data_IF_792515743732
#
_entry.id   IF_792515743732
#
_cell.length_a   1.000
_cell.length_b   1.000
_cell.length_c   1.000
_cell.angle_alpha   90.00
_cell.angle_beta   90.00
_cell.angle_gamma   90.00
#
_symmetry.space_group_name_H-M   'P 1'
#
loop_
_entity.id
_entity.type
_entity.pdbx_description
1 polymer ?
#
# COMPACT_ATOMS: atom_id res chain seq x y z
N UNK A 1 25.82 -4.36 -10.65
CA UNK A 1 25.09 -3.89 -10.13
C UNK A 1 24.67 -3.59 -8.98
N UNK A 2 24.81 -3.30 -8.12
CA UNK A 2 24.61 -3.47 -6.40
C UNK A 2 23.41 -3.34 -6.22
N UNK A 3 22.99 -4.35 -5.13
CA UNK A 3 22.12 -4.80 -4.83
C UNK A 3 20.96 -3.50 -4.70
N UNK A 4 21.77 -2.44 -4.17
CA UNK A 4 20.58 -1.23 -4.02
C UNK A 4 19.77 -0.70 -4.93
N UNK A 5 21.15 -0.23 -6.22
CA UNK A 5 20.59 0.05 -7.63
C UNK A 5 19.43 -0.86 -8.12
N UNK A 6 19.47 -2.69 -7.56
CA UNK A 6 18.48 -3.78 -8.51
C UNK A 6 16.74 -3.00 -7.11
N UNK A 7 17.27 -2.74 -6.10
CA UNK A 7 16.11 -2.21 -4.80
C UNK A 7 15.22 -0.98 -5.65
N UNK A 8 15.89 0.21 -5.83
CA UNK A 8 15.75 1.34 -6.32
C UNK A 8 14.93 1.39 -7.60
N UNK A 9 15.56 0.66 -8.58
CA UNK A 9 14.99 0.57 -10.06
C UNK A 9 13.64 -0.09 -9.86
N UNK A 10 13.36 -1.38 -9.16
CA UNK A 10 11.96 -1.95 -8.78
C UNK A 10 11.05 -0.75 -7.76
N UNK A 11 11.43 -0.51 -6.79
CA UNK A 11 10.81 0.42 -6.31
C UNK A 11 10.08 1.61 -7.15
N UNK A 12 11.06 2.31 -8.30
CA UNK A 12 10.64 3.13 -9.61
C UNK A 12 9.32 2.22 -10.09
N UNK A 13 9.46 1.34 -10.68
CA UNK A 13 8.63 0.76 -11.35
C UNK A 13 6.90 0.35 -10.30
N UNK A 14 7.45 -0.24 -9.61
CA UNK A 14 6.26 -0.28 -8.49
C UNK A 14 5.66 0.53 -8.05
N UNK A 15 6.20 2.19 -7.71
CA UNK A 15 5.50 3.33 -7.83
C UNK A 15 5.59 4.22 -8.83
N UNK A 16 5.45 3.65 -10.14
CA UNK A 16 5.49 4.94 -11.28
C UNK A 16 4.00 4.69 -11.29
N UNK A 17 3.02 5.65 -12.02
CA UNK A 17 1.85 5.54 -12.56
C UNK A 17 0.86 4.32 -13.14
N UNK A 18 1.95 3.70 -13.40
CA UNK A 18 0.98 2.29 -13.84
C UNK A 18 1.14 1.31 -12.71
N UNK A 19 2.32 1.40 -11.99
CA UNK A 19 2.53 0.77 -10.73
C UNK A 19 1.18 1.14 -9.56
N UNK A 20 1.07 2.34 -9.39
CA UNK A 20 0.09 3.20 -8.57
C UNK A 20 -1.48 2.85 -9.10
N UNK A 21 -1.81 2.49 -10.73
CA UNK A 21 -2.91 1.87 -11.73
C UNK A 21 -3.47 0.78 -10.77
N UNK A 22 -2.11 -0.24 -11.07
CA UNK A 22 -2.11 -2.08 -11.19
C UNK A 22 -2.53 -2.17 -8.80
N UNK A 23 -1.63 -1.56 -7.99
CA UNK A 23 -2.69 -1.26 -7.02
C UNK A 23 -3.83 -0.78 -6.54
N UNK A 24 -4.07 0.07 -7.69
CA UNK A 24 -5.71 0.42 -6.95
C UNK A 24 -6.56 -0.58 -7.81
N UNK A 25 -6.59 -1.06 -9.11
CA UNK A 25 -7.21 -2.02 -9.52
C UNK A 25 -7.40 -3.16 -8.75
N UNK A 26 -6.12 -3.69 -8.31
CA UNK A 26 -6.48 -4.95 -7.12
C UNK A 26 -7.43 -5.02 -5.71
N UNK A 27 -7.09 -3.34 -5.46
CA UNK A 27 -8.20 -2.97 -4.31
C UNK A 27 -9.34 -2.84 -4.50
N UNK A 28 -9.38 -2.43 -5.67
CA UNK A 28 -11.33 -2.39 -6.96
C UNK A 28 -11.85 -3.89 -6.50
N UNK A 29 -10.80 -4.51 -7.59
CA UNK A 29 -11.87 -6.01 -7.52
C UNK A 29 -11.83 -6.60 -6.10
N UNK A 30 -10.63 -6.34 -5.05
CA UNK A 30 -11.06 -7.36 -3.67
C UNK A 30 -12.09 -6.33 -3.30
N UNK A 31 -12.49 -5.06 -3.38
CA UNK A 31 -14.19 -4.51 -2.97
C UNK A 31 -15.39 -5.37 -3.39
N UNK A 32 -15.16 -5.17 -4.85
CA UNK A 32 -16.05 -6.27 -5.92
C UNK A 32 -16.50 -7.30 -4.48
N UNK A 33 -15.53 -7.98 -4.30
CA UNK A 33 -15.69 -9.51 -4.04
C UNK A 33 -15.96 -9.78 -2.76
N UNK A 34 -15.71 -8.76 -2.16
CA UNK A 34 -16.43 -8.06 -0.25
C UNK A 34 -18.19 -7.57 -0.69
N UNK A 35 -18.09 -7.16 -1.43
CA UNK A 35 -19.82 -6.47 -1.34
C UNK A 35 -20.46 -6.98 -2.29
N UNK A 36 -19.75 -8.49 -2.79
CA UNK A 36 -20.84 -9.51 -3.23
C UNK A 36 -20.54 -10.88 -2.20
N UNK A 37 -20.12 -10.30 -0.91
CA UNK A 37 -19.68 -11.42 0.42
C UNK A 37 -18.77 -12.62 -0.42
N UNK A 38 -18.19 -12.19 -1.37
CA UNK A 38 -17.25 -13.74 -2.00
C UNK A 38 -15.66 -13.24 -1.40
N UNK A 39 -15.35 -13.03 -0.14
CA UNK A 39 -14.05 -12.69 0.45
C UNK A 39 -13.15 -13.74 0.38
N UNK A 40 -13.61 -15.29 0.36
CA UNK A 40 -12.91 -16.52 0.23
C UNK A 40 -12.46 -16.99 -1.50
N UNK A 41 -13.21 -15.83 -2.38
CA UNK A 41 -12.64 -15.96 -3.65
C UNK A 41 -11.74 -15.42 -3.88
N UNK A 42 -11.57 -14.99 -3.50
CA UNK A 42 -10.17 -13.30 -3.10
C UNK A 42 -9.00 -14.07 -2.77
N UNK A 43 -9.19 -14.60 -1.67
CA UNK A 43 -7.83 -14.98 -0.61
C UNK A 43 -8.61 -15.96 0.08
N UNK A 44 -7.17 -16.97 0.84
CA UNK A 44 -7.70 -17.88 2.20
C UNK A 44 -6.95 -17.09 3.52
N UNK A 45 -7.00 -15.83 3.65
CA UNK A 45 -6.67 -15.76 4.99
C UNK A 45 -8.73 -15.15 5.76
N UNK A 46 -8.23 -15.59 6.93
CA UNK A 46 -9.57 -15.07 7.69
C UNK A 46 -10.05 -13.55 7.73
N UNK A 47 -11.51 -13.04 7.92
CA UNK A 47 -11.72 -11.48 7.38
C UNK A 47 -11.23 -10.68 8.55
N UNK A 48 -10.82 -10.80 9.61
CA UNK A 48 -10.69 -10.24 10.36
C UNK A 48 -8.78 -9.71 9.94
N UNK A 49 -7.95 -10.55 9.70
CA UNK A 49 -6.69 -10.69 8.91
C UNK A 49 -6.36 -10.01 7.75
N UNK A 50 -7.57 -9.82 6.69
CA UNK A 50 -7.63 -8.99 5.66
C UNK A 50 -7.58 -7.53 6.36
N UNK A 51 -8.81 -7.10 7.33
CA UNK A 51 -8.79 -5.88 7.92
C UNK A 51 -7.59 -5.55 7.97
N UNK A 52 -6.79 -6.13 9.27
CA UNK A 52 -5.92 -5.87 9.85
C UNK A 52 -4.91 -5.39 8.44
N UNK A 53 -4.83 -6.27 7.57
CA UNK A 53 -3.69 -5.56 6.46
C UNK A 53 -4.39 -4.30 5.71
N UNK A 54 -5.64 -4.46 5.53
CA UNK A 54 -5.95 -3.10 4.89
C UNK A 54 -5.53 -1.46 6.10
N UNK A 55 -6.15 -1.93 6.99
CA UNK A 55 -5.77 -0.63 8.13
C UNK A 55 -4.73 -0.47 8.18
N UNK A 56 -3.65 -1.52 8.15
CA UNK A 56 -2.49 -1.10 8.28
C UNK A 56 -1.61 -0.48 6.44
N UNK A 57 -2.14 -0.79 5.79
CA UNK A 57 -1.83 -0.11 4.32
C UNK A 57 -2.60 1.29 4.23
N UNK A 58 -3.54 1.27 5.08
CA UNK A 58 -4.19 2.83 5.29
C UNK A 58 -3.41 3.77 5.87
N UNK A 59 -2.96 3.22 6.95
CA UNK A 59 -2.20 3.87 8.11
C UNK A 59 -0.58 4.20 7.23
N UNK A 60 -0.20 3.86 6.84
CA UNK A 60 1.13 3.73 5.90
C UNK A 60 1.12 4.54 4.79
N UNK A 61 0.17 4.71 4.18
CA UNK A 61 -0.20 5.58 3.28
C UNK A 61 -0.97 7.32 3.32
N UNK A 62 -1.55 6.82 4.72
CA UNK A 62 -1.15 8.50 5.31
C UNK A 62 -0.33 8.84 5.88
N UNK A 63 0.59 7.85 6.22
CA UNK A 63 1.60 8.68 6.80
C UNK A 63 2.97 8.98 5.70
N UNK A 64 3.17 8.54 4.86
CA UNK A 64 3.54 8.64 3.80
C UNK A 64 3.04 9.82 3.06
N UNK A 65 1.89 10.19 3.00
CA UNK A 65 1.14 11.43 2.43
C UNK A 65 1.79 12.65 3.02
N UNK A 66 1.87 12.05 4.67
CA UNK A 66 1.92 13.24 5.45
C UNK A 66 3.64 13.78 5.68
N UNK A 67 4.24 12.73 6.05
CA UNK A 67 5.93 13.18 5.28
C UNK A 67 6.12 14.02 4.08
N UNK A 68 5.50 13.93 3.17
CA UNK A 68 5.07 14.45 1.38
C UNK A 68 4.65 15.84 1.70
N UNK A 69 3.70 16.25 2.53
CA UNK A 69 3.14 17.16 2.97
C UNK A 69 4.09 18.31 4.44
N UNK A 70 5.48 17.60 4.37
CA UNK A 70 6.24 18.43 5.18
C UNK A 70 6.18 18.36 6.93
N UNK A 71 5.22 17.28 7.07
CA UNK A 71 4.88 16.83 8.45
C UNK A 71 5.53 16.00 9.42
N UNK A 72 6.83 15.44 8.23
CA UNK A 72 7.91 14.60 8.92
C UNK A 72 8.69 15.75 10.00
N UNK A 73 8.53 15.24 11.25
CA UNK A 73 8.66 16.22 12.57
C UNK A 73 10.40 16.26 12.61
N UNK A 74 10.62 17.31 12.21
CA UNK A 74 11.88 17.86 12.22
C UNK A 74 12.16 18.16 14.14
N UNK A 75 12.54 17.11 14.62
CA UNK A 75 12.66 17.38 15.90
C UNK A 75 13.90 17.44 16.32
N UNK A 76 14.90 17.44 15.61
CA UNK A 76 16.52 17.61 15.77
C UNK A 76 16.96 19.24 16.57
N UNK A 77 17.30 19.24 17.90
CA UNK A 77 17.91 19.99 18.70
C UNK A 77 17.29 21.82 18.18
N UNK A 78 16.21 22.31 19.35
CA UNK A 78 16.91 23.52 19.80
C UNK A 78 16.87 23.83 20.82
#
# INVERSE_FOLDING_TARGET
MEMEELLLARLQHDYSDEGFEAIFVQLDLLHDLVSAGRLTAATDLPPDQVRGWLEEIIFTAREIIHEMDGGGDHNEAG
#
